data_IF_155119135879
#
_entry.id   IF_155119135879
#
_cell.length_a   1.000
_cell.length_b   1.000
_cell.length_c   1.000
_cell.angle_alpha   90.00
_cell.angle_beta   90.00
_cell.angle_gamma   90.00
#
_symmetry.space_group_name_H-M   'P 1'
#
loop_
_entity.id
_entity.type
_entity.pdbx_description
1 polymer ?
#
# COMPACT_ATOMS: atom_id res chain seq x y z
N UNK A 1 66.46 -10.14 -3.71
CA UNK A 1 65.37 -10.73 -3.48
C UNK A 1 64.56 -9.50 -2.66
N UNK A 2 63.54 -9.03 -3.44
CA UNK A 2 62.32 -7.87 -3.24
C UNK A 2 61.23 -8.66 -3.67
N UNK A 3 60.87 -8.70 -2.09
CA UNK A 3 58.97 -9.05 -1.89
C UNK A 3 58.63 -7.88 -2.81
N UNK A 4 57.36 -8.40 -3.03
CA UNK A 4 56.33 -7.15 -3.88
C UNK A 4 55.26 -7.52 -3.45
N UNK A 5 54.95 -7.03 -1.93
CA UNK A 5 53.59 -7.37 -1.17
C UNK A 5 52.99 -6.54 -1.95
N UNK A 6 51.98 -7.76 -2.91
CA UNK A 6 50.62 -6.61 -3.67
C UNK A 6 49.68 -6.34 -2.30
N UNK A 7 49.45 -5.32 -2.10
CA UNK A 7 48.49 -5.18 -1.44
C UNK A 7 47.06 -5.31 -2.62
N UNK A 8 46.27 -6.24 -2.54
CA UNK A 8 45.09 -6.47 -3.01
C UNK A 8 44.23 -5.60 -1.72
N UNK A 9 43.83 -4.75 -2.47
CA UNK A 9 43.17 -3.61 -2.09
C UNK A 9 41.88 -4.18 -2.26
N UNK A 10 40.77 -5.20 -1.52
CA UNK A 10 39.32 -5.66 -1.31
C UNK A 10 38.88 -4.25 -1.19
N UNK A 11 38.30 -3.77 -2.44
CA UNK A 11 37.11 -2.91 -2.53
C UNK A 11 36.26 -3.67 -1.86
N UNK A 12 35.75 -3.69 -0.86
CA UNK A 12 33.70 -3.91 -0.66
C UNK A 12 33.38 -2.77 -1.21
N UNK A 13 33.03 -3.32 -2.48
CA UNK A 13 31.93 -2.29 -2.89
C UNK A 13 30.59 -3.02 -1.66
N UNK A 14 30.23 -2.33 -0.94
CA UNK A 14 29.17 -2.43 0.07
C UNK A 14 27.79 -1.95 -1.25
N UNK A 15 27.16 -3.16 -1.39
CA UNK A 15 26.13 -2.99 -2.13
C UNK A 15 25.06 -2.22 -0.80
N UNK A 16 25.42 -1.33 -0.23
CA UNK A 16 24.26 -0.79 0.47
C UNK A 16 23.00 -0.88 -0.22
N UNK A 17 22.10 -1.95 0.00
CA UNK A 17 20.59 -1.74 0.06
C UNK A 17 19.99 -0.39 0.28
N UNK A 18 20.19 0.35 -0.72
CA UNK A 18 19.48 1.63 -1.38
C UNK A 18 18.30 1.64 -0.11
N UNK A 19 17.75 1.54 0.50
CA UNK A 19 16.18 1.66 1.35
C UNK A 19 15.46 1.69 0.47
N UNK A 20 14.30 1.04 -0.13
CA UNK A 20 13.58 1.80 -0.59
C UNK A 20 13.15 2.91 -0.76
N UNK A 21 13.55 3.86 -1.66
CA UNK A 21 12.94 5.14 -1.42
C UNK A 21 11.37 5.35 -1.21
N UNK A 22 11.07 5.75 0.48
CA UNK A 22 9.85 4.77 0.29
C UNK A 22 9.07 6.21 -0.09
N UNK A 23 8.63 6.16 -1.45
CA UNK A 23 8.17 7.67 -1.88
C UNK A 23 7.05 8.19 -1.08
N UNK A 24 7.47 9.57 -0.63
CA UNK A 24 6.18 10.08 0.59
C UNK A 24 5.53 10.81 -0.88
N UNK A 25 4.48 10.73 -1.03
CA UNK A 25 3.72 11.51 -1.62
C UNK A 25 2.29 12.17 -0.69
N UNK A 26 2.51 13.36 -0.68
CA UNK A 26 1.09 14.24 0.04
C UNK A 26 -0.23 13.31 -0.18
N UNK A 27 -0.58 13.02 1.44
CA UNK A 27 -1.75 12.53 1.73
C UNK A 27 -2.75 12.87 2.37
N UNK A 28 -4.20 13.52 1.18
CA UNK A 28 -4.89 14.23 2.15
C UNK A 28 -5.96 13.76 2.76
N UNK A 29 -6.78 14.25 3.75
CA UNK A 29 -7.77 13.76 4.19
C UNK A 29 -7.37 12.50 5.17
N UNK A 30 -8.38 11.34 5.31
CA UNK A 30 -8.11 10.51 6.46
C UNK A 30 -6.84 9.64 6.25
N UNK A 31 -6.09 9.33 4.94
CA UNK A 31 -5.30 8.21 4.76
C UNK A 31 -4.34 8.46 5.70
N UNK A 32 -3.86 8.84 6.17
CA UNK A 32 -2.64 9.35 7.19
C UNK A 32 -3.30 8.32 9.02
N UNK A 33 -4.44 8.41 8.67
CA UNK A 33 -4.89 7.57 10.06
C UNK A 33 -4.64 6.83 10.49
N UNK A 34 -3.87 6.21 11.79
CA UNK A 34 -3.50 4.95 12.19
C UNK A 34 -4.63 3.84 11.86
N UNK A 35 -3.87 2.77 11.90
CA UNK A 35 -5.34 1.91 12.03
C UNK A 35 -6.01 1.32 12.24
N UNK A 36 -5.28 1.89 14.03
CA UNK A 36 -5.54 1.94 15.22
C UNK A 36 -6.82 2.52 15.58
N UNK A 37 -6.69 3.85 14.68
CA UNK A 37 -8.15 4.71 14.82
C UNK A 37 -9.24 4.23 14.21
N UNK A 38 -8.65 3.79 12.86
CA UNK A 38 -10.03 3.03 12.02
C UNK A 38 -10.62 1.94 12.71
N UNK A 39 -9.81 1.44 13.86
CA UNK A 39 -10.63 0.08 14.30
C UNK A 39 -11.28 0.58 15.28
N UNK A 40 -10.83 1.58 16.22
CA UNK A 40 -11.80 2.55 16.71
C UNK A 40 -12.62 2.86 16.43
N UNK A 41 -12.66 3.56 15.44
CA UNK A 41 -13.93 4.40 14.86
C UNK A 41 -15.14 3.10 14.25
N UNK A 42 -14.92 2.11 13.67
CA UNK A 42 -15.49 1.21 13.42
C UNK A 42 -16.42 0.47 14.52
N UNK A 43 -15.46 0.24 15.64
CA UNK A 43 -16.36 -0.36 16.90
C UNK A 43 -17.23 0.81 17.24
N UNK A 44 -17.04 2.27 17.51
CA UNK A 44 -18.42 3.21 17.72
C UNK A 44 -18.86 4.07 16.85
N UNK A 45 -18.71 2.73 15.30
CA UNK A 45 -19.88 3.09 14.52
C UNK A 45 -19.44 5.18 13.84
N UNK A 46 -18.63 5.43 14.07
CA UNK A 46 -18.19 6.42 13.26
C UNK A 46 -16.77 6.78 12.22
N UNK A 47 -16.87 5.68 11.78
CA UNK A 47 -15.96 5.60 10.59
C UNK A 47 -16.24 6.23 9.33
N UNK A 48 -17.34 6.76 9.26
CA UNK A 48 -17.88 7.60 8.09
C UNK A 48 -17.27 7.83 7.09
N UNK A 49 -16.18 8.81 7.06
CA UNK A 49 -15.80 9.91 6.86
C UNK A 49 -14.25 9.00 5.82
N UNK A 50 -13.58 8.28 6.93
CA UNK A 50 -12.96 6.87 6.67
C UNK A 50 -13.14 5.82 5.22
N UNK A 51 -14.11 5.53 5.32
CA UNK A 51 -14.94 4.72 4.74
C UNK A 51 -14.76 5.65 3.03
N UNK A 52 -15.62 6.47 3.00
CA UNK A 52 -15.63 7.49 2.04
C UNK A 52 -14.47 7.69 1.45
N UNK A 53 -13.57 8.31 2.32
CA UNK A 53 -11.81 8.19 2.02
C UNK A 53 -11.52 7.07 1.42
N UNK A 54 -11.34 5.93 1.72
CA UNK A 54 -11.05 4.96 1.41
C UNK A 54 -11.40 4.53 0.02
N UNK A 55 -12.93 4.53 -0.54
CA UNK A 55 -13.66 4.58 -1.40
C UNK A 55 -13.32 5.45 -2.88
N UNK A 56 -13.14 6.78 -2.43
CA UNK A 56 -12.59 7.40 -3.62
C UNK A 56 -11.21 6.94 -3.53
N UNK A 57 -10.04 6.58 -2.62
CA UNK A 57 -8.64 6.08 -2.98
C UNK A 57 -8.64 5.22 -4.04
N UNK A 58 -9.69 4.44 -3.70
CA UNK A 58 -9.64 2.73 -4.70
C UNK A 58 -10.40 3.15 -5.99
N UNK A 59 -11.45 4.29 -5.94
CA UNK A 59 -12.04 4.50 -7.39
C UNK A 59 -10.99 5.28 -8.21
N UNK A 60 -9.92 6.23 -7.69
CA UNK A 60 -9.19 6.79 -8.29
C UNK A 60 -8.09 5.32 -9.01
N UNK A 61 -7.52 4.67 -8.12
CA UNK A 61 -6.58 3.44 -7.90
C UNK A 61 -7.26 2.81 -9.33
N UNK A 62 -8.14 2.64 -9.58
CA UNK A 62 -9.13 1.85 -10.77
C UNK A 62 -9.21 2.18 -11.87
N UNK A 63 -9.90 3.77 -11.72
CA UNK A 63 -9.51 4.92 -12.64
C UNK A 63 -8.24 5.28 -13.70
N UNK A 64 -6.63 5.18 -12.54
CA UNK A 64 -5.58 5.28 -13.00
C UNK A 64 -5.71 3.85 -14.04
N UNK A 65 -5.78 2.93 -13.35
CA UNK A 65 -5.18 1.64 -13.69
C UNK A 65 -5.53 1.14 -14.86
N UNK A 66 -7.49 1.65 -15.07
CA UNK A 66 -7.66 1.74 -15.91
C UNK A 66 -7.07 2.60 -17.87
N UNK A 67 -6.76 3.58 -17.19
CA UNK A 67 -6.08 4.85 -18.15
C UNK A 67 -4.67 3.91 -18.49
N UNK A 68 -3.88 3.41 -17.44
CA UNK A 68 -2.61 3.02 -18.05
C UNK A 68 -2.55 1.47 -18.78
N UNK A 69 -3.49 0.53 -18.52
CA UNK A 69 -3.82 -0.61 -19.08
C UNK A 69 -4.80 -0.55 -20.24
N UNK A 70 -5.44 0.51 -20.34
CA UNK A 70 -6.39 0.77 -21.48
C UNK A 70 -7.64 -0.72 -21.12
N UNK A 71 -7.17 -1.46 -20.25
CA UNK A 71 -8.56 -2.36 -19.92
C UNK A 71 -9.52 -1.75 -18.82
N UNK A 72 -10.72 -2.02 -18.70
CA UNK A 72 -11.59 -2.30 -17.79
C UNK A 72 -10.94 -2.93 -16.44
N UNK A 73 -11.11 -2.41 -15.05
CA UNK A 73 -10.51 -2.79 -14.05
C UNK A 73 -12.21 -3.08 -13.63
N UNK A 74 -12.19 -4.44 -13.25
CA UNK A 74 -12.54 -4.74 -12.41
C UNK A 74 -12.78 -5.55 -10.89
N UNK A 75 -13.42 -5.06 -10.00
CA UNK A 75 -13.33 -5.54 -8.55
C UNK A 75 -14.06 -6.83 -8.10
N UNK A 76 -13.14 -8.00 -7.61
CA UNK A 76 -14.04 -9.19 -7.16
C UNK A 76 -14.40 -9.08 -5.85
N UNK A 77 -14.55 -7.65 -5.40
CA UNK A 77 -15.71 -7.82 -4.26
C UNK A 77 -16.28 -6.49 -4.26
N UNK A 78 -17.10 -6.33 -3.24
CA UNK A 78 -17.64 -5.25 -3.07
C UNK A 78 -17.75 -4.46 -1.82
N UNK A 79 -18.08 -3.18 -1.86
CA UNK A 79 -17.70 -2.42 -0.98
C UNK A 79 -18.11 -3.02 0.57
N UNK A 80 -18.85 -4.00 1.10
CA UNK A 80 -18.41 -4.32 2.24
C UNK A 80 -17.29 -5.10 2.21
N UNK A 81 -17.08 -5.88 1.39
CA UNK A 81 -15.98 -6.89 1.24
C UNK A 81 -14.71 -6.13 1.38
N UNK A 82 -14.02 -5.05 0.61
CA UNK A 82 -13.50 -3.84 1.09
C UNK A 82 -13.13 -3.38 2.49
N UNK A 83 -14.35 -3.17 3.34
CA UNK A 83 -14.38 -2.58 4.24
C UNK A 83 -13.87 -3.89 5.49
N UNK A 84 -14.09 -5.20 5.12
CA UNK A 84 -13.88 -6.01 5.99
C UNK A 84 -12.12 -6.39 5.54
N UNK A 85 -12.14 -6.61 4.41
CA UNK A 85 -10.24 -6.53 3.97
C UNK A 85 -9.62 -5.77 5.43
N UNK A 86 -9.69 -4.15 4.91
CA UNK A 86 -9.21 -2.57 5.96
C UNK A 86 -9.47 -3.23 7.50
N UNK A 87 -10.92 -3.97 8.00
CA UNK A 87 -10.94 -4.41 9.78
C UNK A 87 -9.61 -5.46 9.47
N UNK A 88 -9.76 -6.15 9.08
CA UNK A 88 -8.50 -7.25 8.82
C UNK A 88 -6.96 -7.35 8.82
N UNK A 89 -6.84 -5.73 7.78
CA UNK A 89 -5.61 -5.27 7.83
C UNK A 89 -5.16 -4.60 9.06
N UNK A 90 -5.51 -4.16 9.69
CA UNK A 90 -5.22 -3.10 10.49
C UNK A 90 -5.38 -3.89 11.72
N UNK A 91 -6.04 -4.86 12.05
CA UNK A 91 -6.21 -5.53 12.81
C UNK A 91 -4.57 -6.01 13.25
N UNK A 92 -3.98 -6.73 12.26
CA UNK A 92 -2.74 -7.38 12.11
C UNK A 92 -1.77 -6.56 11.78
N UNK A 93 -2.39 -5.36 11.73
CA UNK A 93 -0.67 -4.17 11.73
C UNK A 93 -1.05 -2.45 12.64
N UNK A 94 -1.63 -2.39 13.32
CA UNK A 94 -2.64 -1.15 13.92
C UNK A 94 -1.50 -0.08 14.15
N UNK A 95 0.09 0.15 13.40
CA UNK A 95 0.68 0.92 13.16
C UNK A 95 0.66 1.54 11.90
N UNK A 96 0.32 0.83 11.00
CA UNK A 96 0.10 1.46 9.41
C UNK A 96 -1.14 2.25 9.10
N UNK A 97 -1.28 2.56 8.16
CA UNK A 97 -2.40 4.05 8.40
C UNK A 97 -3.42 3.17 6.82
N UNK A 98 -4.25 4.48 6.72
CA UNK A 98 -5.52 3.68 6.10
C UNK A 98 -4.53 3.66 4.59
N UNK A 99 -4.05 4.85 4.32
CA UNK A 99 -3.68 4.55 3.03
C UNK A 99 -2.45 3.13 2.57
N UNK A 100 -2.04 2.34 3.28
CA UNK A 100 -1.61 1.29 3.28
C UNK A 100 -2.57 0.18 3.09
N UNK A 101 -3.46 0.33 4.42
CA UNK A 101 -4.73 -0.45 3.85
C UNK A 101 -5.47 -0.43 2.72
N UNK A 102 -5.84 0.67 2.41
CA UNK A 102 -6.43 0.80 1.46
C UNK A 102 -5.46 0.31 -0.12
N UNK A 103 -4.24 0.52 -0.15
CA UNK A 103 -3.50 -0.38 -0.96
C UNK A 103 -3.43 -1.29 -0.92
N UNK A 104 -3.63 -2.34 0.26
CA UNK A 104 -3.33 -3.85 0.39
C UNK A 104 -5.07 -4.61 -0.50
N UNK A 105 -5.61 -3.51 0.05
CA UNK A 105 -7.30 -4.01 -0.21
C UNK A 105 -7.42 -3.96 -1.78
N UNK A 106 -7.15 -2.90 -2.37
CA UNK A 106 -7.00 -2.59 -3.71
C UNK A 106 -6.00 -3.74 -4.69
N UNK A 107 -5.12 -3.82 -4.07
CA UNK A 107 -4.05 -4.65 -4.83
C UNK A 107 -4.36 -6.41 -4.48
N UNK A 108 -5.42 -6.69 -3.55
CA UNK A 108 -5.40 -8.10 -2.96
C UNK A 108 -7.18 -8.42 -4.11
N UNK A 109 -7.68 -7.74 -4.25
CA UNK A 109 -9.26 -7.14 -4.72
C UNK A 109 -8.90 -7.10 -6.34
N UNK A 110 -8.00 -6.31 -7.33
CA UNK A 110 -7.37 -6.40 -8.31
C UNK A 110 -7.94 -7.71 -8.72
N UNK A 111 -8.50 -7.49 -9.27
CA UNK A 111 -8.97 -8.98 -10.05
C UNK A 111 -8.23 -9.50 -10.92
N UNK A 112 -7.46 -10.59 -11.14
CA UNK A 112 -7.21 -11.03 -12.11
C UNK A 112 -7.38 -10.54 -13.75
N UNK A 113 -6.79 -9.76 -13.90
CA UNK A 113 -7.64 -8.57 -14.98
C UNK A 113 -7.90 -9.37 -16.38
N UNK A 114 -8.32 -10.85 -16.01
CA UNK A 114 -8.38 -11.91 -16.75
C UNK A 114 -9.04 -11.10 -18.19
N UNK A 115 -7.87 -10.53 -18.52
CA UNK A 115 -8.36 -9.87 -19.67
C UNK A 115 -9.47 -10.74 -20.73
N UNK A 116 -10.51 -10.45 -21.25
CA UNK A 116 -10.96 -10.57 -22.38
C UNK A 116 -11.66 -9.33 -22.92
#
# INVERSE_FOLDING_TARGET
MRSVLAAIAVILMGFGASPALAQTFPMLGDGNESCATWSADRESNQSADDQQWILGYITAANGLAMVATKHTVKMNTDINGVFAWIDNFCQKTPTDNLTQAAVSAWSSSEIDGGGD
#
